data_IF_024162625652
#
_entry.id   IF_024162625652
#
_cell.length_a   1.000
_cell.length_b   1.000
_cell.length_c   1.000
_cell.angle_alpha   90.00
_cell.angle_beta   90.00
_cell.angle_gamma   90.00
#
_symmetry.space_group_name_H-M   'P 1'
#
loop_
_entity.id
_entity.type
_entity.pdbx_description
1 polymer ?
#
# COMPACT_ATOMS: atom_id res chain seq x y z
N UNK A 1 28.47 5.07 -16.18
CA UNK A 1 27.05 5.32 -17.49
C UNK A 1 26.01 6.94 -16.73
N UNK A 2 26.08 7.20 -17.47
CA UNK A 2 25.74 9.19 -16.86
C UNK A 2 24.57 8.65 -16.70
N UNK A 3 23.98 9.25 -15.71
CA UNK A 3 22.70 9.46 -15.39
C UNK A 3 21.50 9.94 -16.07
N UNK A 4 22.40 10.78 -16.96
CA UNK A 4 21.33 11.97 -17.38
C UNK A 4 20.88 11.39 -19.26
N UNK A 5 21.63 10.28 -19.49
CA UNK A 5 21.13 9.79 -21.02
C UNK A 5 19.85 8.35 -20.78
N UNK A 6 19.64 8.33 -19.77
CA UNK A 6 18.76 7.30 -19.39
C UNK A 6 17.34 7.79 -19.53
N UNK A 7 16.94 9.41 -19.25
CA UNK A 7 15.45 9.46 -19.28
C UNK A 7 14.99 10.26 -20.56
N UNK A 8 16.42 10.83 -21.17
CA UNK A 8 15.67 12.16 -21.93
C UNK A 8 15.54 11.93 -23.42
N UNK A 9 15.51 10.76 -23.90
CA UNK A 9 15.58 10.16 -25.30
C UNK A 9 14.60 9.12 -25.22
N UNK A 10 13.27 9.04 -24.98
CA UNK A 10 11.89 7.99 -24.63
C UNK A 10 11.17 8.39 -25.88
N UNK A 11 10.20 7.55 -26.76
CA UNK A 11 9.54 8.58 -27.43
C UNK A 11 8.38 8.12 -26.09
N UNK A 12 7.61 9.01 -25.95
CA UNK A 12 6.36 9.09 -25.04
C UNK A 12 5.32 9.20 -26.26
N UNK A 13 4.71 8.19 -26.63
CA UNK A 13 3.43 8.72 -27.27
C UNK A 13 2.27 8.33 -26.82
N UNK A 14 0.95 9.56 -27.26
CA UNK A 14 -0.67 9.65 -26.47
C UNK A 14 -1.06 8.25 -26.93
N UNK A 15 -1.63 7.36 -26.31
CA UNK A 15 -3.11 6.47 -27.27
C UNK A 15 -3.99 7.22 -27.44
N UNK A 16 -4.81 7.65 -28.34
CA UNK A 16 -5.27 8.07 -28.42
C UNK A 16 -7.10 7.56 -28.06
N UNK A 17 -6.89 5.79 -28.06
CA UNK A 17 -8.10 5.36 -27.47
C UNK A 17 -8.29 5.16 -26.21
N UNK A 18 -6.95 5.21 -25.27
CA UNK A 18 -7.37 5.10 -23.49
C UNK A 18 -6.65 6.87 -23.24
N UNK A 19 -6.47 7.88 -23.98
CA UNK A 19 -5.82 8.75 -23.32
C UNK A 19 -4.54 8.43 -22.37
N UNK A 20 -4.13 7.39 -22.63
CA UNK A 20 -2.79 7.36 -21.92
C UNK A 20 -1.63 7.95 -22.62
N UNK A 21 -0.64 8.10 -21.57
CA UNK A 21 0.71 8.54 -22.08
C UNK A 21 1.37 6.72 -21.92
N UNK A 22 1.86 6.47 -23.41
CA UNK A 22 2.21 5.16 -23.35
C UNK A 22 3.95 5.28 -23.94
N UNK A 23 4.99 4.24 -23.06
CA UNK A 23 5.99 4.10 -23.33
C UNK A 23 6.69 2.76 -24.26
N UNK A 24 7.42 3.04 -25.44
CA UNK A 24 7.32 1.85 -25.84
C UNK A 24 7.85 0.75 -25.03
N UNK A 25 7.84 -0.32 -25.28
CA UNK A 25 8.15 -1.68 -24.07
C UNK A 25 9.38 -1.51 -23.17
N UNK A 26 9.28 -1.01 -21.78
CA UNK A 26 10.58 -0.83 -21.28
C UNK A 26 10.65 -1.81 -20.01
N UNK A 27 11.49 -2.20 -20.06
CA UNK A 27 11.74 -3.26 -18.91
C UNK A 27 12.46 -1.63 -17.76
N UNK A 28 11.74 -1.79 -16.93
CA UNK A 28 12.23 -1.24 -15.81
C UNK A 28 12.63 -1.99 -14.86
N UNK A 29 14.09 -1.30 -14.62
CA UNK A 29 14.66 -1.84 -13.78
C UNK A 29 15.01 -1.07 -12.37
N UNK A 30 15.57 -2.02 -11.14
CA UNK A 30 16.02 -1.19 -10.07
C UNK A 30 16.97 -0.53 -9.88
N UNK A 31 17.13 0.86 -9.44
CA UNK A 31 18.27 1.54 -9.37
C UNK A 31 18.45 1.37 -8.26
N UNK A 32 19.68 0.95 -8.23
CA UNK A 32 20.49 1.06 -6.35
C UNK A 32 21.09 2.15 -6.18
N UNK A 33 20.49 3.14 -6.17
CA UNK A 33 21.43 4.20 -5.74
C UNK A 33 22.62 4.03 -4.55
N UNK A 34 23.74 4.71 -4.47
CA UNK A 34 24.21 4.84 -3.16
C UNK A 34 23.74 5.64 -2.18
N UNK A 35 23.30 7.06 -2.64
CA UNK A 35 23.02 7.99 -1.84
C UNK A 35 21.18 7.97 -1.87
N UNK A 36 20.65 8.56 -0.76
CA UNK A 36 19.42 8.37 -0.78
C UNK A 36 18.80 10.14 -1.45
N UNK A 37 18.05 9.79 -2.22
CA UNK A 37 17.52 11.13 -3.20
C UNK A 37 16.01 11.40 -2.04
N UNK A 38 15.96 12.38 -1.70
CA UNK A 38 15.57 12.86 -0.55
C UNK A 38 14.79 14.56 -1.44
N UNK A 39 14.85 14.88 -2.57
CA UNK A 39 14.46 15.52 -3.19
C UNK A 39 14.32 17.06 -2.55
N UNK A 40 15.49 17.75 -2.12
CA UNK A 40 14.83 18.61 -1.08
C UNK A 40 14.77 20.18 -1.37
N UNK A 41 14.87 20.32 -2.50
CA UNK A 41 15.12 21.27 -3.49
C UNK A 41 13.72 21.30 -4.06
N UNK A 42 12.99 20.18 -3.86
CA UNK A 42 11.40 19.73 -4.31
C UNK A 42 10.46 20.15 -3.10
N UNK A 43 10.56 19.24 -1.91
CA UNK A 43 9.63 18.97 -0.43
C UNK A 43 11.07 19.95 0.28
N UNK A 44 11.12 21.10 0.47
CA UNK A 44 11.71 21.95 1.61
C UNK A 44 10.72 21.98 2.80
N UNK A 45 11.36 21.39 3.78
CA UNK A 45 10.94 21.35 5.26
C UNK A 45 10.25 22.42 5.62
N UNK A 46 10.26 23.48 4.93
CA UNK A 46 9.49 24.81 5.08
C UNK A 46 8.43 25.15 4.81
N UNK A 47 8.59 24.50 3.42
CA UNK A 47 7.06 24.77 2.78
C UNK A 47 6.20 23.37 2.56
N UNK A 48 5.09 23.69 2.09
CA UNK A 48 4.33 22.59 1.67
C UNK A 48 4.58 22.24 0.39
N UNK A 49 4.59 20.33 0.63
CA UNK A 49 5.77 19.81 -0.76
C UNK A 49 5.01 20.52 -1.64
N UNK A 50 5.44 20.38 -2.74
CA UNK A 50 4.75 20.56 -4.21
C UNK A 50 5.11 19.28 -4.85
N UNK A 51 4.04 18.73 -5.29
CA UNK A 51 3.50 17.54 -6.30
C UNK A 51 4.45 17.69 -7.60
N UNK A 52 5.58 16.79 -8.00
CA UNK A 52 5.92 17.62 -9.41
C UNK A 52 5.38 16.74 -10.34
N UNK A 53 4.18 16.72 -10.74
CA UNK A 53 2.66 15.93 -11.70
C UNK A 53 3.00 17.63 -12.13
N UNK A 54 3.84 17.40 -13.58
CA UNK A 54 3.35 18.64 -14.51
C UNK A 54 2.28 19.28 -14.68
N UNK A 55 1.67 19.65 -14.20
CA UNK A 55 0.36 20.36 -14.09
C UNK A 55 -0.55 19.71 -15.33
N UNK A 56 -0.81 18.85 -15.40
CA UNK A 56 -0.93 17.95 -16.53
C UNK A 56 -2.27 17.15 -15.69
N UNK A 57 -3.66 17.62 -16.07
CA UNK A 57 -4.94 16.89 -15.61
C UNK A 57 -4.97 15.52 -17.05
N UNK A 58 -4.19 14.67 -15.52
CA UNK A 58 -4.38 13.09 -16.13
C UNK A 58 -5.57 12.81 -15.85
N UNK A 59 -6.45 12.18 -17.44
CA UNK A 59 -8.19 11.56 -17.24
C UNK A 59 -7.92 10.61 -16.35
N UNK A 60 -9.36 10.91 -15.13
CA UNK A 60 -9.39 9.53 -14.09
C UNK A 60 -10.49 8.52 -14.94
N UNK A 61 -9.75 7.31 -15.41
CA UNK A 61 -10.90 6.17 -15.98
C UNK A 61 -11.54 5.77 -14.59
N UNK A 62 -12.85 6.15 -13.96
CA UNK A 62 -13.39 6.00 -12.60
C UNK A 62 -14.00 4.53 -13.02
N UNK A 63 -13.74 3.87 -11.43
CA UNK A 63 -14.39 2.72 -11.70
C UNK A 63 -16.05 2.76 -11.77
N UNK A 64 -16.60 1.81 -12.18
CA UNK A 64 -17.99 1.79 -12.07
C UNK A 64 -18.67 1.73 -10.91
N UNK A 65 -17.92 0.98 -9.79
CA UNK A 65 -18.53 1.22 -8.49
C UNK A 65 -17.16 1.07 -7.66
N UNK A 66 -17.75 2.26 -6.44
CA UNK A 66 -16.81 2.81 -5.72
C UNK A 66 -17.05 2.11 -4.36
N UNK A 67 -15.66 1.09 -3.91
CA UNK A 67 -15.52 0.75 -2.69
C UNK A 67 -14.55 1.19 -1.75
N UNK A 68 -15.56 1.21 -0.84
CA UNK A 68 -14.67 1.97 0.76
C UNK A 68 -13.89 1.00 2.05
N UNK A 69 -12.49 1.35 1.56
CA UNK A 69 -11.74 0.57 3.28
C UNK A 69 -11.84 1.71 3.99
N UNK A 70 -12.41 1.24 5.23
CA UNK A 70 -12.41 1.94 5.95
C UNK A 70 -11.26 1.50 7.13
N UNK A 71 -10.87 2.87 7.65
CA UNK A 71 -9.67 2.84 8.68
C UNK A 71 -9.20 3.24 10.16
N UNK A 72 -10.70 2.78 10.17
CA UNK A 72 -10.92 3.84 11.88
C UNK A 72 -10.58 3.27 13.28
N UNK A 73 -10.43 1.54 12.74
CA UNK A 73 -10.21 0.72 13.77
C UNK A 73 -7.87 0.82 13.48
N UNK A 74 -7.51 1.33 12.38
CA UNK A 74 -6.19 1.49 12.52
C UNK A 74 -5.90 2.95 12.59
N UNK A 75 -5.50 3.87 11.81
CA UNK A 75 -5.40 5.26 11.75
C UNK A 75 -6.15 6.11 13.24
N UNK A 76 -7.48 5.99 12.99
CA UNK A 76 -8.31 6.66 13.72
C UNK A 76 -7.85 6.55 14.94
N UNK A 77 -7.44 5.35 15.47
CA UNK A 77 -6.81 5.07 16.67
C UNK A 77 -6.10 5.74 17.48
N UNK A 78 -4.96 6.26 16.20
CA UNK A 78 -4.06 7.10 16.58
C UNK A 78 -3.66 8.43 16.86
N UNK A 79 -4.83 9.00 16.44
CA UNK A 79 -5.36 10.62 17.04
C UNK A 79 -5.93 10.73 18.85
N UNK A 80 -6.54 9.61 18.85
CA UNK A 80 -7.10 9.86 20.18
C UNK A 80 -6.82 8.46 21.40
N UNK A 81 -7.62 8.91 22.18
CA UNK A 81 -7.63 7.41 23.03
C UNK A 81 -8.25 6.20 22.26
N UNK A 82 -7.15 5.09 22.06
CA UNK A 82 -7.95 3.73 21.67
C UNK A 82 -9.44 3.82 22.21
N UNK A 83 -10.14 2.85 21.02
CA UNK A 83 -11.21 2.68 21.59
C UNK A 83 -11.39 1.48 22.37
N UNK A 84 -12.70 0.83 23.34
CA UNK A 84 -12.71 -0.12 23.79
C UNK A 84 -13.05 -1.32 22.75
N UNK A 85 -12.81 -2.59 22.94
CA UNK A 85 -13.76 -4.02 22.40
C UNK A 85 -14.69 -3.68 21.92
N UNK A 86 -15.78 -3.03 22.76
CA UNK A 86 -17.29 -3.03 22.84
C UNK A 86 -17.44 -2.00 21.87
N UNK A 87 -16.43 -0.74 21.95
CA UNK A 87 -16.77 0.21 21.03
C UNK A 87 -16.58 0.08 19.29
N UNK A 88 -15.54 -1.02 19.41
CA UNK A 88 -14.81 -1.23 18.16
C UNK A 88 -15.91 -2.46 17.54
N UNK A 89 -16.59 -2.84 17.78
CA UNK A 89 -17.63 -4.18 17.58
C UNK A 89 -18.54 -3.28 17.26
N UNK A 90 -19.32 -2.27 17.91
CA UNK A 90 -20.62 -1.38 18.22
C UNK A 90 -20.10 -0.58 16.45
N UNK A 91 -18.69 0.05 16.03
CA UNK A 91 -19.22 0.68 15.19
C UNK A 91 -18.45 -0.09 13.90
N UNK A 92 -18.32 -1.25 14.08
CA UNK A 92 -17.93 -2.37 13.04
C UNK A 92 -19.48 -2.98 12.44
N UNK A 93 -20.46 -2.77 13.54
CA UNK A 93 -21.86 -3.12 13.20
C UNK A 93 -22.21 -2.03 12.37
N UNK A 94 -22.01 -0.85 13.00
CA UNK A 94 -22.61 0.45 12.35
C UNK A 94 -21.95 0.39 10.86
N UNK A 95 -20.96 -0.02 10.33
CA UNK A 95 -20.03 0.07 9.29
C UNK A 95 -20.87 -1.17 8.12
N UNK A 96 -21.33 -2.26 8.72
CA UNK A 96 -21.73 -2.99 7.66
C UNK A 96 -23.61 -2.92 7.49
N UNK A 97 -23.76 -1.90 8.42
CA UNK A 97 -25.32 -1.06 7.93
C UNK A 97 -24.96 -0.38 7.29
N UNK A 98 -24.05 0.52 7.39
CA UNK A 98 -24.09 1.90 6.58
C UNK A 98 -23.28 1.54 5.11
N UNK A 99 -22.63 0.10 4.98
CA UNK A 99 -22.35 -0.38 3.48
C UNK A 99 -23.41 -0.72 2.75
N UNK A 100 -24.49 -1.44 3.45
CA UNK A 100 -25.67 -1.18 2.76
C UNK A 100 -25.80 -2.79 2.15
N UNK A 101 -26.53 -3.42 1.30
CA UNK A 101 -27.05 -5.02 1.00
C UNK A 101 -25.72 -4.94 -0.54
N UNK A 102 -25.04 -4.08 -1.02
CA UNK A 102 -24.23 -4.49 -1.76
C UNK A 102 -22.69 -4.25 -1.41
N UNK A 103 -22.28 -3.72 0.14
CA UNK A 103 -20.99 -3.85 0.97
C UNK A 103 -20.45 -2.79 0.34
N UNK A 104 -20.70 -1.43 -0.10
CA UNK A 104 -19.95 0.06 -0.27
C UNK A 104 -18.81 0.05 0.60
N UNK A 105 -18.94 -0.60 1.98
CA UNK A 105 -17.55 -0.37 2.60
C UNK A 105 -17.20 -2.11 2.74
N UNK A 106 -16.03 -1.83 1.93
CA UNK A 106 -16.01 -3.15 1.39
C UNK A 106 -15.20 -3.93 2.86
N UNK A 107 -14.19 -2.88 3.54
CA UNK A 107 -13.18 -3.87 4.24
C UNK A 107 -12.76 -3.21 5.41
N UNK A 108 -12.54 -3.30 6.46
CA UNK A 108 -11.72 -3.00 7.78
C UNK A 108 -11.01 -2.88 8.10
N UNK A 109 -9.95 -2.28 8.29
CA UNK A 109 -8.26 -2.18 8.49
C UNK A 109 -7.86 -2.48 10.05
N UNK A 110 -7.36 -3.20 10.89
CA UNK A 110 -7.21 -3.02 11.86
C UNK A 110 -5.32 -3.30 12.68
N UNK A 111 -5.13 -2.54 13.47
CA UNK A 111 -4.20 -3.08 14.65
C UNK A 111 -4.30 -4.23 15.27
N UNK A 112 -3.37 -5.35 15.33
CA UNK A 112 -3.25 -6.64 15.51
C UNK A 112 -1.95 -6.75 16.76
N UNK A 113 -1.24 -5.35 17.35
CA UNK A 113 -0.37 -5.35 18.02
C UNK A 113 -0.88 -5.40 19.48
N UNK A 114 -2.23 -5.26 20.05
CA UNK A 114 -2.65 -5.68 21.68
C UNK A 114 -3.15 -6.41 21.62
N UNK A 115 -3.45 -7.16 22.84
CA UNK A 115 -4.50 -8.01 23.34
C UNK A 115 -6.09 -7.53 22.52
N UNK A 116 -5.99 -6.31 22.92
CA UNK A 116 -7.38 -5.54 23.32
C UNK A 116 -7.85 -5.62 21.28
N UNK A 117 -7.08 -5.33 20.57
CA UNK A 117 -6.90 -5.23 19.39
C UNK A 117 -7.40 -6.51 18.66
N UNK A 118 -6.84 -7.76 19.83
CA UNK A 118 -6.68 -8.89 18.31
C UNK A 118 -8.46 -9.30 19.25
N UNK A 119 -8.80 -9.46 20.58
CA UNK A 119 -10.05 -9.50 20.85
C UNK A 119 -11.32 -8.57 20.29
N UNK A 120 -10.59 -7.54 20.03
CA UNK A 120 -12.05 -7.12 19.45
C UNK A 120 -12.10 -7.41 17.70
N UNK A 121 -11.18 -7.66 16.93
CA UNK A 121 -10.64 -7.93 15.47
C UNK A 121 -11.70 -10.00 15.56
N UNK A 122 -11.33 -10.51 16.77
CA UNK A 122 -11.91 -12.09 16.46
C UNK A 122 -13.48 -12.14 16.80
N UNK A 123 -14.15 -10.78 17.67
CA UNK A 123 -15.49 -10.70 17.84
C UNK A 123 -16.25 -9.68 16.55
N UNK A 124 -15.61 -9.13 15.84
CA UNK A 124 -15.57 -8.59 14.60
C UNK A 124 -16.12 -9.80 13.39
N UNK A 125 -15.19 -10.86 13.41
CA UNK A 125 -15.01 -12.48 12.70
C UNK A 125 -16.21 -13.01 12.94
N UNK A 126 -16.38 -13.02 14.35
CA UNK A 126 -17.71 -13.91 14.94
C UNK A 126 -19.10 -13.32 13.75
N UNK A 127 -18.96 -11.99 13.73
CA UNK A 127 -19.83 -11.67 13.21
C UNK A 127 -20.53 -12.32 12.02
N UNK A 128 -20.00 -12.65 11.42
CA UNK A 128 -20.28 -13.67 10.08
C UNK A 128 -20.42 -12.39 8.98
N UNK A 129 -20.24 -11.22 9.14
CA UNK A 129 -20.93 -10.58 7.41
C UNK A 129 -19.71 -10.68 6.80
N UNK A 130 -20.04 -10.96 5.38
CA UNK A 130 -19.19 -10.76 3.93
C UNK A 130 -18.93 -9.40 4.00
N UNK A 131 -19.13 -8.37 4.24
CA UNK A 131 -18.47 -6.91 4.57
C UNK A 131 -19.02 -5.96 5.15
N UNK A 132 -18.47 -5.08 6.10
CA UNK A 132 -16.88 -4.88 5.46
C UNK A 132 -15.68 -6.64 5.81
N UNK A 133 -15.20 -6.63 5.17
CA UNK A 133 -14.28 -7.45 5.85
C UNK A 133 -13.17 -7.06 6.23
N UNK A 134 -12.81 -8.11 7.79
CA UNK A 134 -12.21 -7.78 8.36
C UNK A 134 -10.54 -8.20 7.68
N UNK A 135 -9.59 -7.07 7.69
CA UNK A 135 -8.60 -7.01 7.78
C UNK A 135 -7.94 -6.25 8.25
N UNK A 136 -5.94 -6.53 7.99
CA UNK A 136 -5.43 -6.11 9.04
C UNK A 136 -4.33 -5.33 8.10
N UNK A 137 -3.19 -4.42 8.99
CA UNK A 137 -2.38 -3.58 8.45
C UNK A 137 -1.17 -3.87 9.24
N UNK A 138 -0.52 -4.68 8.82
CA UNK A 138 1.10 -4.57 9.08
C UNK A 138 2.05 -3.74 8.76
N UNK A 139 3.40 -3.57 9.03
CA UNK A 139 4.94 -3.16 8.89
C UNK A 139 5.32 -4.87 7.82
N UNK A 140 5.95 -3.90 7.09
CA UNK A 140 6.63 -5.41 6.07
C UNK A 140 7.83 -6.01 7.22
N UNK A 141 7.31 -6.73 8.47
CA UNK A 141 7.87 -7.61 8.68
C UNK A 141 7.50 -8.70 9.46
N UNK A 142 8.41 -10.19 9.54
CA UNK A 142 8.05 -11.45 9.92
C UNK A 142 7.39 -11.54 11.15
N UNK A 143 7.43 -10.74 11.91
CA UNK A 143 7.17 -10.84 13.64
C UNK A 143 6.30 -9.94 13.40
N UNK A 144 5.34 -9.45 12.89
CA UNK A 144 3.92 -9.11 12.38
C UNK A 144 3.18 -9.41 11.67
N UNK A 145 3.92 -10.50 10.24
CA UNK A 145 2.92 -10.93 9.41
C UNK A 145 2.46 -12.38 10.73
N UNK A 146 3.43 -12.84 11.52
CA UNK A 146 2.86 -13.64 12.53
C UNK A 146 2.01 -13.80 13.42
N UNK A 147 1.39 -12.24 13.62
CA UNK A 147 0.23 -11.95 14.54
C UNK A 147 -0.95 -11.85 13.43
N UNK A 148 -0.74 -12.31 12.20
CA UNK A 148 -1.53 -12.29 10.42
C UNK A 148 -2.02 -13.84 10.54
N UNK A 149 -1.21 -14.84 11.05
CA UNK A 149 -1.36 -15.94 10.70
C UNK A 149 -2.10 -16.34 12.48
N UNK A 150 -1.60 -16.08 13.41
CA UNK A 150 -2.26 -16.46 14.16
C UNK A 150 -3.67 -16.18 14.27
N UNK A 151 -4.26 -15.58 14.04
CA UNK A 151 -5.55 -14.73 13.74
C UNK A 151 -6.52 -15.44 13.01
N UNK A 152 -5.44 -16.24 11.85
CA UNK A 152 -6.49 -16.71 10.62
C UNK A 152 -6.74 -15.16 9.63
N UNK A 153 -5.98 -14.45 9.52
CA UNK A 153 -6.77 -13.61 8.11
C UNK A 153 -6.56 -14.45 6.96
N UNK A 154 -7.26 -13.60 6.00
CA UNK A 154 -7.09 -14.16 4.63
C UNK A 154 -6.25 -13.06 4.06
N UNK A 155 -6.36 -11.71 4.48
CA UNK A 155 -5.47 -10.75 3.93
C UNK A 155 -5.52 -9.75 4.54
N UNK A 156 -4.12 -9.01 4.20
CA UNK A 156 -3.32 -8.02 5.13
C UNK A 156 -2.75 -6.61 4.33
N UNK A 157 -2.76 -5.92 4.65
CA UNK A 157 -2.10 -4.61 4.57
C UNK A 157 -0.64 -4.53 4.57
N UNK A 158 0.65 -4.37 3.74
CA UNK A 158 1.60 -4.83 3.98
C UNK A 158 2.31 -3.24 4.11
N UNK A 159 2.91 -2.11 4.82
CA UNK A 159 3.35 -1.32 4.74
C UNK A 159 4.58 -0.84 4.22
N UNK A 160 5.16 -0.59 2.64
CA UNK A 160 6.30 -0.71 2.16
C UNK A 160 6.59 0.90 1.87
N UNK A 161 7.31 1.18 2.75
CA UNK A 161 8.23 2.76 2.82
C UNK A 161 8.80 2.72 0.92
N UNK A 162 8.94 3.54 0.37
CA UNK A 162 9.41 3.62 -1.07
C UNK A 162 10.12 4.58 -1.30
N UNK A 163 9.87 5.68 -0.53
CA UNK A 163 10.89 6.83 -0.53
C UNK A 163 12.55 6.43 0.05
N UNK A 164 13.19 7.58 -0.79
CA UNK A 164 14.53 7.36 -0.41
C UNK A 164 14.87 7.64 1.29
N UNK A 165 13.82 9.08 1.14
CA UNK A 165 13.94 9.52 2.59
C UNK A 165 13.58 8.14 3.69
N UNK A 166 12.49 7.32 3.30
CA UNK A 166 12.35 6.65 4.58
C UNK A 166 12.86 5.50 4.66
N UNK A 167 14.05 4.87 2.89
CA UNK A 167 14.15 3.78 3.13
C UNK A 167 15.85 4.20 3.96
N UNK A 168 16.52 4.95 3.59
CA UNK A 168 17.82 5.60 3.72
C UNK A 168 17.48 6.08 5.47
N UNK A 169 17.39 6.77 5.65
CA UNK A 169 17.03 7.46 7.06
C UNK A 169 16.26 6.75 8.11
N UNK A 170 14.95 6.37 7.74
CA UNK A 170 14.62 5.86 8.64
C UNK A 170 14.09 3.99 8.39
N UNK A 171 14.84 3.84 7.75
CA UNK A 171 15.03 1.84 7.61
C UNK A 171 16.88 1.64 8.01
N UNK A 172 17.22 2.99 7.49
CA UNK A 172 18.59 2.57 7.26
C UNK A 172 19.29 1.28 6.47
N UNK A 173 18.42 1.44 4.93
CA UNK A 173 19.01 0.49 4.34
C UNK A 173 19.15 1.25 2.95
N UNK A 174 19.67 0.41 2.07
CA UNK A 174 19.65 0.61 0.65
C UNK A 174 18.54 0.19 0.16
N UNK A 175 18.09 0.29 -1.02
CA UNK A 175 16.84 0.28 -2.07
C UNK A 175 16.90 -1.19 -2.44
N UNK A 176 18.36 -2.21 -2.45
CA UNK A 176 18.12 -3.39 -2.95
C UNK A 176 17.65 -3.79 -1.72
N UNK A 177 18.09 -3.72 -0.35
CA UNK A 177 18.18 -4.25 1.30
C UNK A 177 16.52 -4.08 1.17
N UNK A 178 16.03 -3.14 0.89
CA UNK A 178 14.61 -2.59 1.26
C UNK A 178 13.38 -3.73 0.05
N UNK A 179 13.79 -3.84 -1.03
CA UNK A 179 13.20 -4.29 -2.06
C UNK A 179 13.13 -6.23 -1.29
N UNK A 180 14.56 -6.67 -1.24
CA UNK A 180 14.80 -7.78 -1.11
C UNK A 180 14.10 -8.24 0.15
N UNK A 181 13.25 -7.21 1.59
CA UNK A 181 12.85 -7.45 2.55
C UNK A 181 11.73 -7.41 2.61
N UNK A 182 11.31 -6.62 1.66
CA UNK A 182 9.68 -6.21 1.63
C UNK A 182 9.02 -7.56 0.82
N UNK A 183 9.81 -7.79 -0.32
CA UNK A 183 9.80 -9.61 -1.15
C UNK A 183 9.90 -10.28 -0.36
N UNK A 184 10.67 -10.73 0.91
CA UNK A 184 10.21 -12.02 1.88
C UNK A 184 9.00 -11.92 2.23
N UNK A 185 8.47 -10.91 3.23
CA UNK A 185 7.46 -10.64 3.56
C UNK A 185 6.27 -11.26 2.80
N UNK A 186 6.24 -10.28 1.86
CA UNK A 186 5.08 -10.80 0.57
C UNK A 186 5.17 -12.36 -0.05
N UNK A 187 6.39 -12.87 -0.08
CA UNK A 187 6.29 -14.44 -0.38
C UNK A 187 6.02 -15.39 0.68
N UNK A 188 6.09 -15.07 1.61
CA UNK A 188 5.59 -15.65 2.99
C UNK A 188 4.28 -15.46 3.22
N UNK A 189 3.77 -14.49 2.85
CA UNK A 189 2.12 -14.25 3.08
C UNK A 189 1.37 -15.03 1.77
N UNK A 190 1.99 -14.74 0.74
CA UNK A 190 1.42 -16.03 -0.44
C UNK A 190 1.94 -17.79 -0.10
N UNK A 191 2.92 -18.24 0.57
CA UNK A 191 3.01 -19.27 0.95
C UNK A 191 1.73 -19.77 2.04
N UNK A 192 1.81 -19.08 2.77
CA UNK A 192 0.41 -18.88 3.98
C UNK A 192 -1.05 -19.43 3.34
N UNK A 193 -1.34 -18.86 1.88
CA UNK A 193 -2.25 -18.63 1.10
C UNK A 193 -3.18 -17.25 1.46
N UNK A 194 -2.53 -16.20 2.21
CA UNK A 194 -2.34 -15.25 3.07
C UNK A 194 -2.67 -14.02 1.44
N UNK A 195 -3.27 -13.08 1.52
CA UNK A 195 -3.65 -12.42 0.21
C UNK A 195 -2.59 -10.73 0.92
N UNK A 196 -1.39 -10.56 0.23
CA UNK A 196 -0.78 -9.37 0.62
C UNK A 196 -1.36 -8.32 -0.08
N UNK A 197 -1.79 -7.23 0.22
CA UNK A 197 -1.96 -5.82 -0.21
C UNK A 197 -0.83 -4.75 0.11
N UNK A 198 0.03 -4.57 -0.73
CA UNK A 198 1.31 -3.64 -0.79
C UNK A 198 0.33 -2.16 -0.19
N UNK A 199 1.33 -1.47 0.69
CA UNK A 199 0.65 0.03 1.21
C UNK A 199 1.97 0.77 0.63
N UNK A 200 2.44 1.36 -0.45
CA UNK A 200 3.33 2.32 -1.11
C UNK A 200 3.29 4.16 -0.18
N UNK A 201 3.94 3.71 0.89
CA UNK A 201 4.17 5.04 1.68
C UNK A 201 5.29 5.65 1.16
N UNK A 202 4.70 7.24 1.60
CA UNK A 202 5.67 8.10 0.73
C UNK A 202 5.83 8.19 -0.41
N UNK A 203 5.12 7.42 -1.35
CA UNK A 203 4.71 7.36 -3.17
C UNK A 203 5.11 8.95 -3.45
N UNK A 204 4.38 9.50 -3.33
CA UNK A 204 4.84 11.57 -4.16
C UNK A 204 6.29 11.68 -3.87
N UNK A 205 7.05 11.11 -2.80
CA UNK A 205 8.53 11.24 -2.48
C UNK A 205 9.55 10.42 -3.08
N UNK A 206 8.96 9.70 -3.63
CA UNK A 206 9.75 7.94 -4.61
C UNK A 206 10.33 8.44 -5.73
N UNK A 207 10.83 7.75 -6.33
CA UNK A 207 11.91 7.69 -7.20
C UNK A 207 10.84 6.63 -7.68
N UNK A 208 9.73 6.89 -8.72
CA UNK A 208 8.64 6.23 -9.60
C UNK A 208 9.37 5.11 -10.12
N UNK A 209 9.97 5.44 -11.15
CA UNK A 209 10.82 4.67 -12.13
C UNK A 209 11.97 3.56 -11.85
N UNK A 210 12.85 4.15 -10.95
CA UNK A 210 14.31 3.77 -10.75
C UNK A 210 13.94 2.64 -9.34
N UNK A 211 12.67 2.97 -9.04
CA UNK A 211 12.40 2.18 -7.50
C UNK A 211 10.63 1.42 -7.15
N UNK A 212 9.63 1.97 -7.44
CA UNK A 212 8.46 1.49 -7.31
C UNK A 212 8.15 0.73 -8.63
N UNK A 213 8.37 1.63 -9.98
CA UNK A 213 7.61 0.42 -10.54
C UNK A 213 8.65 -1.09 -10.75
N UNK A 214 9.92 -0.84 -10.45
CA UNK A 214 10.47 -2.22 -10.69
C UNK A 214 9.86 -2.85 -9.30
N UNK A 215 9.38 -2.26 -8.70
CA UNK A 215 8.97 -3.26 -7.14
C UNK A 215 7.58 -3.75 -7.18
N UNK A 216 6.92 -2.64 -7.77
CA UNK A 216 5.24 -3.05 -8.03
C UNK A 216 5.51 -4.20 -9.48
N UNK A 217 6.21 -4.41 -10.31
CA UNK A 217 6.63 -5.45 -11.27
C UNK A 217 7.02 -6.74 -10.97
N UNK A 218 8.21 -6.63 -10.13
CA UNK A 218 8.51 -8.15 -9.21
C UNK A 218 7.20 -8.25 -7.96
N UNK A 219 6.51 -8.03 -7.37
CA UNK A 219 5.35 -7.74 -6.43
C UNK A 219 4.44 -8.94 -7.12
N UNK A 220 4.02 -8.04 -8.72
CA UNK A 220 2.87 -8.54 -8.98
C UNK A 220 2.70 -9.60 -10.03
N UNK A 221 3.73 -9.24 -10.80
CA UNK A 221 4.12 -10.42 -12.03
C UNK A 221 4.58 -11.22 -11.43
N UNK A 222 6.01 -11.51 -10.61
CA UNK A 222 6.08 -12.65 -10.37
C UNK A 222 5.90 -13.17 -8.99
N UNK A 223 4.97 -12.63 -7.89
CA UNK A 223 4.72 -12.96 -7.23
C UNK A 223 3.32 -12.66 -6.79
N UNK A 224 2.68 -12.75 -7.55
CA UNK A 224 0.80 -12.47 -7.65
C UNK A 224 0.46 -11.66 -7.15
N UNK A 225 0.88 -10.73 -5.94
CA UNK A 225 0.38 -10.22 -4.63
C UNK A 225 -0.60 -9.30 -5.64
N UNK A 226 -1.56 -9.26 -5.01
CA UNK A 226 -2.54 -8.09 -5.48
C UNK A 226 -2.60 -7.09 -4.98
N UNK A 227 -2.48 -6.12 -5.91
CA UNK A 227 -2.11 -4.60 -5.71
C UNK A 227 -3.52 -4.12 -5.33
N UNK A 228 -4.86 -4.67 -6.26
CA UNK A 228 -5.94 -4.32 -5.61
C UNK A 228 -7.12 -5.81 -6.68
N UNK A 229 -7.99 -5.93 -6.14
CA UNK A 229 -9.10 -6.89 -6.55
C UNK A 229 -9.75 -6.25 -8.07
N UNK A 230 -9.31 -5.52 -8.66
CA UNK A 230 -10.31 -4.71 -9.71
C UNK A 230 -9.97 -5.38 -10.80
N UNK A 231 -9.23 -6.35 -10.56
CA UNK A 231 -8.65 -6.90 -12.28
C UNK A 231 -9.11 -8.02 -12.69
N UNK A 232 -10.28 -8.36 -12.47
CA UNK A 232 -11.52 -9.46 -12.78
C UNK A 232 -12.43 -9.00 -13.36
#
# INVERSE_FOLDING_TARGET
>A
MNMNETFSNRPVTMNEKNNLLEIEEHMYILDDVKKPNVFRNMFPYSEIPKIPFNDRIVPHNMPKDIWITDTTFRDGQQSRAPYTTEQIVTIYDYLHRLGGPNGMVRACEFFLYSKKDRDAVYKCMERGYQFPEVTSWIRASKEDFRLVKEIGMKETGILVSCSDYHIFMKLKMTRRQAMDHYLSVIRECLEEGISPRCHLEDITRADIYGYVVPFCAVSYTHLRAHETREDL
#
